data_IF_295967487843
#
_entry.id   IF_295967487843
#
_cell.length_a   1.000
_cell.length_b   1.000
_cell.length_c   1.000
_cell.angle_alpha   90.00
_cell.angle_beta   90.00
_cell.angle_gamma   90.00
#
_symmetry.space_group_name_H-M   'P 1'
#
loop_
_entity.id
_entity.type
_entity.pdbx_description
1 polymer ?
#
# COMPACT_ATOMS: atom_id res chain seq x y z
N UNK A 1 0.95 -8.11 -6.69
CA UNK A 1 -0.32 -8.63 -5.49
C UNK A 1 -0.48 -9.90 -5.78
N UNK A 2 -1.37 -10.50 -6.80
CA UNK A 2 -0.94 -11.62 -7.20
C UNK A 2 0.04 -12.74 -7.33
N UNK A 3 1.48 -12.29 -7.09
CA UNK A 3 2.21 -12.89 -7.85
C UNK A 3 2.55 -13.13 -6.10
N UNK A 4 2.75 -11.94 -5.35
CA UNK A 4 3.01 -12.18 -4.11
C UNK A 4 2.22 -13.06 -3.47
N UNK A 5 0.84 -13.51 -3.63
CA UNK A 5 0.12 -14.07 -2.97
C UNK A 5 0.54 -15.32 -3.67
N UNK A 6 0.78 -16.03 -4.45
CA UNK A 6 0.99 -17.43 -4.68
C UNK A 6 2.41 -17.54 -4.22
N UNK A 7 3.39 -16.78 -4.15
CA UNK A 7 4.80 -17.38 -3.34
C UNK A 7 4.65 -17.14 -1.49
N UNK A 8 3.38 -16.88 -0.99
CA UNK A 8 3.18 -16.37 0.28
C UNK A 8 3.63 -15.53 1.10
N UNK A 9 4.13 -14.14 0.22
CA UNK A 9 4.58 -13.24 0.62
C UNK A 9 3.86 -12.55 1.96
N UNK A 10 4.33 -11.89 2.70
CA UNK A 10 3.91 -10.92 4.22
C UNK A 10 3.31 -9.79 3.91
N UNK A 11 3.75 -9.38 2.84
CA UNK A 11 3.53 -7.73 2.54
C UNK A 11 4.30 -7.82 0.89
N UNK A 12 2.89 -7.26 -0.08
CA UNK A 12 3.81 -6.32 -1.61
C UNK A 12 3.87 -4.69 -1.68
N UNK A 13 5.03 -4.94 -1.48
CA UNK A 13 5.37 -3.42 -2.14
C UNK A 13 5.15 -2.89 -2.97
N UNK A 14 4.12 -1.61 -3.54
CA UNK A 14 3.88 -0.90 -5.01
C UNK A 14 4.82 0.36 -4.43
N UNK A 15 5.63 0.57 -5.65
CA UNK A 15 6.25 1.29 -5.56
C UNK A 15 6.14 2.39 -6.72
N UNK A 16 5.58 3.79 -6.78
CA UNK A 16 5.05 4.59 -7.27
C UNK A 16 5.90 5.82 -7.13
N UNK A 17 5.23 7.21 -7.94
CA UNK A 17 5.82 8.46 -8.15
C UNK A 17 5.53 9.20 -7.01
N UNK A 18 4.13 8.63 -6.09
CA UNK A 18 3.74 8.89 -5.08
C UNK A 18 4.10 8.76 -3.50
N UNK A 19 4.09 9.46 -2.45
CA UNK A 19 4.35 9.15 -1.58
C UNK A 19 3.46 7.88 -0.71
N UNK A 20 2.34 8.15 -1.22
CA UNK A 20 0.95 7.06 -0.85
C UNK A 20 0.12 7.67 -1.14
N UNK A 21 -0.90 7.48 0.11
CA UNK A 21 -2.60 7.45 -0.10
C UNK A 21 -2.76 8.89 -0.17
N UNK A 22 -3.31 9.79 -0.20
CA UNK A 22 -3.19 11.31 0.30
C UNK A 22 -5.15 11.04 0.54
N UNK A 23 -5.86 11.65 2.24
CA UNK A 23 -7.12 12.43 2.00
C UNK A 23 -7.40 13.45 1.57
N UNK A 24 -8.90 13.70 1.58
CA UNK A 24 -8.84 15.05 0.55
C UNK A 24 -8.30 16.40 0.93
N UNK A 25 -7.74 16.18 2.03
CA UNK A 25 -7.16 17.75 3.03
C UNK A 25 -5.55 17.78 2.81
N UNK A 26 -5.31 16.49 1.69
CA UNK A 26 -3.74 16.40 1.36
C UNK A 26 -2.66 16.08 2.68
N UNK A 27 -2.98 15.30 3.95
CA UNK A 27 -2.32 14.46 4.45
C UNK A 27 -2.37 12.81 3.91
N UNK A 28 -0.84 12.81 4.18
CA UNK A 28 -0.66 11.20 4.04
C UNK A 28 -1.27 9.90 4.89
N UNK A 29 -2.43 9.61 4.38
CA UNK A 29 -2.94 8.40 5.36
C UNK A 29 -1.54 7.28 5.60
N UNK A 30 -1.79 6.95 6.75
CA UNK A 30 -0.45 5.85 7.12
C UNK A 30 -1.03 4.60 6.78
N UNK A 31 -2.24 4.41 7.28
CA UNK A 31 -3.08 2.60 7.27
C UNK A 31 -4.45 3.19 6.44
N UNK A 32 -4.85 2.00 5.90
CA UNK A 32 -6.16 2.47 5.21
C UNK A 32 -6.32 1.09 5.10
N UNK A 33 -7.95 0.62 5.11
CA UNK A 33 -8.62 -0.93 5.30
C UNK A 33 -8.80 -0.66 3.80
N UNK A 34 -8.28 -1.72 3.40
CA UNK A 34 -9.20 -2.08 1.87
C UNK A 34 -10.56 -2.03 1.33
N UNK A 35 -11.75 -2.26 2.49
CA UNK A 35 -12.77 -1.38 2.02
C UNK A 35 -12.67 -0.34 2.10
N UNK A 36 -12.45 0.58 2.63
CA UNK A 36 -12.12 2.38 2.75
C UNK A 36 -11.35 2.65 1.55
N UNK A 37 -10.44 1.76 0.97
CA UNK A 37 -9.80 2.24 -0.01
C UNK A 37 -10.55 2.33 -1.36
N UNK A 38 -11.37 1.90 -1.97
CA UNK A 38 -12.41 2.05 -3.14
C UNK A 38 -13.42 3.96 -2.97
N UNK A 39 -12.85 4.37 -2.01
CA UNK A 39 -13.09 5.47 -2.18
C UNK A 39 -12.11 6.48 -2.46
N UNK A 40 -10.64 6.29 -2.47
CA UNK A 40 -9.28 6.88 -3.03
C UNK A 40 -8.94 6.41 -4.47
N UNK A 41 -9.62 7.15 -5.21
CA UNK A 41 -9.32 6.65 -6.80
C UNK A 41 -7.85 7.30 -6.69
N UNK A 42 -7.30 6.57 -7.87
CA UNK A 42 -5.85 6.78 -8.52
C UNK A 42 -4.91 6.50 -7.14
N UNK A 43 -4.67 5.41 -6.50
CA UNK A 43 -3.76 4.98 -5.86
C UNK A 43 -3.69 3.49 -5.79
N UNK A 44 -5.08 2.86 -5.85
CA UNK A 44 -4.27 1.69 -6.48
C UNK A 44 -5.49 1.30 -7.54
N UNK A 45 -5.42 0.53 -9.00
CA UNK A 45 -6.11 -0.25 -9.60
C UNK A 45 -7.35 -1.04 -8.76
N UNK A 46 -8.46 -1.06 -9.09
CA UNK A 46 -9.81 -2.07 -8.27
C UNK A 46 -9.46 -3.12 -8.64
N UNK A 47 -8.39 -3.75 -9.23
CA UNK A 47 -7.79 -5.43 -9.29
C UNK A 47 -7.10 -5.65 -8.46
N UNK A 48 -5.79 -4.59 -7.63
CA UNK A 48 -5.25 -5.04 -6.46
C UNK A 48 -6.33 -4.43 -5.06
N UNK A 49 -7.19 -3.67 -5.28
CA UNK A 49 -7.71 -3.87 -4.01
C UNK A 49 -8.35 -4.92 -3.43
N UNK A 50 -9.38 -5.55 -5.05
CA UNK A 50 -9.62 -6.95 -4.59
C UNK A 50 -8.96 -8.04 -4.37
N UNK A 51 -7.66 -7.83 -5.18
CA UNK A 51 -6.60 -9.05 -4.97
C UNK A 51 -6.66 -8.61 -2.86
N UNK A 52 -6.09 -7.97 -2.12
CA UNK A 52 -6.30 -7.55 -0.98
C UNK A 52 -6.99 -7.97 -0.15
N UNK A 53 -8.36 -7.97 -0.22
CA UNK A 53 -9.27 -8.22 0.05
C UNK A 53 -10.09 -9.92 0.06
N UNK A 54 -9.65 -10.40 -1.52
CA UNK A 54 -9.90 -11.71 -1.47
C UNK A 54 -8.77 -12.65 -0.68
N UNK A 55 -7.50 -12.48 -0.79
CA UNK A 55 -6.25 -13.23 -0.02
C UNK A 55 -5.64 -12.76 0.98
N UNK A 56 -6.59 -11.95 1.71
CA UNK A 56 -5.91 -11.15 3.08
C UNK A 56 -4.65 -10.37 2.96
N UNK A 57 -4.44 -10.24 2.05
CA UNK A 57 -3.21 -9.15 1.25
C UNK A 57 -3.09 -8.35 1.92
N UNK A 58 -1.44 -8.27 2.78
CA UNK A 58 -0.75 -6.72 3.00
C UNK A 58 -0.12 -5.93 1.71
N UNK A 59 -0.91 -4.63 1.62
CA UNK A 59 0.22 -4.17 0.23
C UNK A 59 0.84 -2.55 0.88
N UNK A 60 2.13 -2.42 0.49
CA UNK A 60 2.45 -0.99 1.24
C UNK A 60 2.45 -0.23 -0.31
N UNK A 61 2.46 0.90 -0.66
CA UNK A 61 2.11 2.10 -1.41
C UNK A 61 3.55 2.98 -0.71
N UNK A 62 4.83 3.10 -1.48
CA UNK A 62 5.64 4.16 -1.20
C UNK A 62 6.34 4.85 -2.29
N UNK A 63 6.98 5.74 -2.40
CA UNK A 63 7.32 6.46 -3.54
C UNK A 63 8.68 6.14 -3.59
N UNK A 64 9.03 5.57 -5.07
CA UNK A 64 10.24 4.65 -5.53
C UNK A 64 11.66 5.44 -5.73
N UNK A 65 11.02 7.01 -5.77
CA UNK A 65 12.15 7.66 -5.21
C UNK A 65 12.98 8.20 -3.93
N UNK A 66 12.65 7.38 -3.01
CA UNK A 66 12.63 7.24 -1.41
C UNK A 66 13.34 6.04 -1.13
N UNK A 67 13.87 5.59 -2.01
CA UNK A 67 14.65 4.19 -1.93
C UNK A 67 15.09 3.67 -0.38
N UNK A 68 14.98 4.46 0.48
CA UNK A 68 15.36 4.54 2.10
C UNK A 68 14.16 4.01 2.33
N UNK A 69 13.04 4.40 2.29
CA UNK A 69 11.75 4.28 2.78
C UNK A 69 11.30 2.55 2.61
N UNK A 70 12.56 1.53 2.08
CA UNK A 70 12.17 0.27 1.88
C UNK A 70 12.71 -0.49 3.39
N UNK A 71 13.73 0.27 3.77
CA UNK A 71 14.08 -0.46 5.45
C UNK A 71 13.29 -0.25 6.37
N UNK A 72 12.99 1.43 6.38
CA UNK A 72 11.58 1.61 7.51
C UNK A 72 10.18 0.77 7.40
N UNK A 73 9.59 0.08 5.69
CA UNK A 73 9.04 -0.80 5.35
C UNK A 73 9.40 -2.07 6.12
N UNK A 74 10.70 -2.61 6.26
CA UNK A 74 10.94 -4.09 6.54
C UNK A 74 11.20 -3.74 7.93
N UNK A 75 11.49 -2.78 8.30
CA UNK A 75 11.42 -2.77 10.14
C UNK A 75 10.54 -2.35 10.97
N UNK A 76 9.03 -2.29 10.51
CA UNK A 76 7.97 -1.76 10.62
C UNK A 76 8.47 -0.43 11.61
N UNK A 77 8.81 0.56 10.90
CA UNK A 77 9.30 2.06 11.33
C UNK A 77 8.50 3.12 10.36
N UNK A 78 7.75 4.17 11.25
CA UNK A 78 7.08 4.72 10.42
C UNK A 78 7.56 6.11 9.51
N UNK A 79 7.10 5.83 8.41
CA UNK A 79 7.72 6.84 6.99
C UNK A 79 6.46 7.18 6.24
N UNK A 80 7.18 7.63 5.08
CA UNK A 80 6.12 8.30 4.22
C UNK A 80 5.70 7.65 3.47
N UNK A 81 4.63 6.03 3.36
CA UNK A 81 4.14 5.21 3.08
C UNK A 81 2.50 5.26 3.36
N UNK A 82 1.87 4.64 2.82
CA UNK A 82 0.61 4.03 3.47
C UNK A 82 0.70 2.54 2.94
N UNK A 83 0.15 2.02 4.24
CA UNK A 83 -0.38 0.59 4.77
C UNK A 83 -1.66 0.28 4.16
N UNK A 84 -2.05 -0.51 3.04
CA UNK A 84 -3.16 -1.05 3.29
C UNK A 84 -3.30 -2.55 3.68
N UNK A 85 -4.68 -2.50 4.43
CA UNK A 85 -5.00 -3.72 5.53
C UNK A 85 -6.11 -4.06 4.86
N UNK A 86 -6.07 -5.72 4.69
CA UNK A 86 -7.63 -6.05 3.93
C UNK A 86 -8.83 -5.79 5.13
#
# INVERSE_FOLDING_TARGET
>A
VLIGTLISSELVALAKVVDGVYDERGKLLKVIKAREARQLYGVADDYVLDMVRRFSMRVVIFSGLKPHLVKHILDDVPGEYTLIVP
#
